data_IF_056925214813
#
_entry.id   IF_056925214813
#
_cell.length_a   1.000
_cell.length_b   1.000
_cell.length_c   1.000
_cell.angle_alpha   90.00
_cell.angle_beta   90.00
_cell.angle_gamma   90.00
#
_symmetry.space_group_name_H-M   'P 1'
#
loop_
_entity.id
_entity.type
_entity.pdbx_description
1 polymer ?
#
# COMPACT_ATOMS: atom_id res chain seq x y z
N UNK A 1 25.43 -37.65 -35.82
CA UNK A 1 23.70 -37.92 -35.62
C UNK A 1 23.30 -37.43 -37.08
N UNK A 2 22.97 -38.15 -37.65
CA UNK A 2 22.22 -37.22 -39.21
C UNK A 2 20.63 -37.41 -38.74
N UNK A 3 20.13 -36.00 -38.94
CA UNK A 3 18.48 -35.70 -39.16
C UNK A 3 18.60 -35.10 -40.24
N UNK A 4 18.16 -36.28 -40.81
CA UNK A 4 17.50 -35.79 -42.67
C UNK A 4 16.37 -35.06 -42.24
N UNK A 5 15.83 -33.62 -42.83
CA UNK A 5 15.07 -33.08 -42.70
C UNK A 5 14.30 -33.28 -44.29
N UNK A 6 12.93 -33.32 -44.66
CA UNK A 6 12.15 -33.75 -45.73
C UNK A 6 11.25 -32.77 -45.32
N UNK A 7 10.83 -31.94 -46.50
CA UNK A 7 10.09 -30.57 -46.35
C UNK A 7 9.48 -30.47 -47.63
N UNK A 8 7.92 -31.18 -47.62
CA UNK A 8 7.16 -31.02 -49.23
C UNK A 8 6.47 -29.48 -49.11
N UNK A 9 6.84 -29.08 -50.11
CA UNK A 9 6.77 -27.69 -50.36
C UNK A 9 5.30 -27.42 -51.41
N UNK A 10 4.66 -26.96 -50.96
CA UNK A 10 3.30 -27.07 -51.58
C UNK A 10 2.76 -25.50 -52.04
N UNK A 11 3.27 -25.45 -53.64
CA UNK A 11 2.91 -23.94 -54.71
C UNK A 11 1.35 -24.34 -55.24
N UNK A 12 0.75 -22.84 -54.95
CA UNK A 12 -0.98 -22.50 -55.29
C UNK A 12 -1.06 -21.29 -55.59
N UNK A 13 -2.17 -20.88 -56.25
CA UNK A 13 -2.07 -19.70 -56.83
C UNK A 13 -3.04 -18.88 -56.02
N UNK A 14 -2.68 -17.70 -56.00
CA UNK A 14 -3.46 -16.61 -55.08
C UNK A 14 -4.71 -16.29 -55.55
N UNK A 15 -5.96 -16.52 -55.02
CA UNK A 15 -7.50 -15.79 -55.34
C UNK A 15 -7.54 -15.35 -54.29
N UNK A 16 -7.19 -14.49 -53.36
CA UNK A 16 -7.78 -13.44 -52.31
C UNK A 16 -7.00 -13.05 -51.73
N UNK A 17 -6.39 -11.98 -51.53
CA UNK A 17 -5.94 -11.22 -49.87
C UNK A 17 -7.22 -10.63 -49.20
N UNK A 18 -6.41 -10.89 -47.44
CA UNK A 18 -7.55 -10.17 -46.53
C UNK A 18 -6.10 -9.05 -46.06
N UNK A 19 -6.32 -8.18 -45.10
CA UNK A 19 -6.16 -7.39 -44.03
C UNK A 19 -5.99 -7.86 -43.00
N UNK A 20 -5.77 -8.05 -42.02
CA UNK A 20 -5.52 -8.39 -40.56
C UNK A 20 -4.98 -7.88 -39.91
N UNK A 21 -5.81 -7.77 -38.72
CA UNK A 21 -5.49 -6.42 -37.77
C UNK A 21 -5.75 -6.61 -36.09
N UNK A 22 -4.80 -6.90 -35.12
CA UNK A 22 -5.25 -7.15 -33.74
C UNK A 22 -6.59 -5.84 -33.69
N UNK A 23 -6.38 -4.63 -34.24
CA UNK A 23 -7.32 -3.64 -33.81
C UNK A 23 -8.23 -2.31 -35.30
N UNK A 24 -8.98 -2.35 -35.31
CA UNK A 24 -9.21 -1.48 -36.32
C UNK A 24 -9.68 0.20 -36.27
N UNK A 25 -9.17 0.28 -34.57
CA UNK A 25 -9.28 1.44 -33.72
C UNK A 25 -8.17 1.69 -32.86
N UNK A 26 -7.77 2.78 -32.97
CA UNK A 26 -6.05 3.18 -32.55
C UNK A 26 -6.46 4.35 -31.97
N UNK A 27 -5.31 4.52 -30.98
CA UNK A 27 -5.37 6.01 -30.02
C UNK A 27 -3.95 6.50 -30.78
N UNK A 28 -4.21 7.90 -30.34
CA UNK A 28 -3.01 9.01 -30.37
C UNK A 28 -2.52 9.00 -29.26
N UNK A 29 -1.09 8.45 -29.64
CA UNK A 29 0.22 8.27 -28.47
C UNK A 29 0.51 7.25 -27.78
N UNK A 30 -0.64 6.13 -28.41
CA UNK A 30 -0.21 4.81 -28.06
C UNK A 30 0.58 4.29 -28.81
N UNK A 31 1.50 3.01 -28.56
CA UNK A 31 1.85 2.09 -29.83
C UNK A 31 1.38 1.96 -31.35
N UNK A 32 2.34 2.05 -31.99
CA UNK A 32 1.96 1.67 -33.36
C UNK A 32 1.88 0.42 -33.67
N UNK A 33 0.69 0.04 -34.92
CA UNK A 33 0.28 -1.22 -35.05
C UNK A 33 0.61 -2.27 -36.26
N UNK A 34 0.81 -3.08 -36.48
CA UNK A 34 0.87 -4.01 -37.62
C UNK A 34 0.26 -4.28 -38.09
N UNK A 35 -0.09 -4.23 -39.57
CA UNK A 35 -1.10 -4.72 -40.69
C UNK A 35 -0.49 -5.79 -40.90
N UNK A 36 -1.19 -6.65 -41.04
CA UNK A 36 -0.68 -8.31 -41.72
C UNK A 36 -1.96 -8.57 -43.20
N UNK A 37 -1.30 -9.03 -44.25
CA UNK A 37 -2.03 -9.52 -45.29
C UNK A 37 -2.32 -11.24 -45.11
N UNK A 38 -3.03 -12.01 -45.25
CA UNK A 38 -3.54 -13.14 -45.42
C UNK A 38 -3.87 -13.46 -46.81
N UNK A 39 -3.21 -14.48 -47.15
CA UNK A 39 -3.89 -14.83 -48.81
C UNK A 39 -4.53 -16.38 -48.45
N UNK A 40 -5.48 -16.53 -49.63
CA UNK A 40 -6.03 -17.69 -49.74
C UNK A 40 -6.12 -18.41 -51.15
N UNK A 41 -6.58 -19.25 -51.35
CA UNK A 41 -6.47 -19.62 -52.82
C UNK A 41 -8.11 -20.20 -52.79
N UNK A 42 -8.14 -21.15 -54.29
CA UNK A 42 -9.58 -21.04 -54.43
C UNK A 42 -10.51 -21.93 -53.69
N UNK A 43 -10.06 -22.88 -52.28
CA UNK A 43 -10.40 -24.03 -51.86
C UNK A 43 -10.47 -23.12 -50.17
N UNK A 44 -10.32 -22.01 -50.08
CA UNK A 44 -10.13 -21.45 -48.87
C UNK A 44 -8.92 -21.83 -47.67
N UNK A 45 -7.90 -22.04 -48.30
CA UNK A 45 -7.16 -22.73 -47.72
C UNK A 45 -6.04 -21.63 -47.83
N UNK A 46 -5.15 -21.38 -46.48
CA UNK A 46 -4.45 -20.03 -45.95
C UNK A 46 -3.21 -20.38 -46.69
N UNK A 47 -2.08 -19.58 -46.93
CA UNK A 47 -0.66 -19.43 -47.43
C UNK A 47 -0.19 -19.61 -46.18
N UNK A 48 1.03 -20.30 -46.35
CA UNK A 48 1.63 -20.42 -44.77
C UNK A 48 2.76 -19.29 -44.87
N UNK A 49 3.21 -18.72 -46.14
CA UNK A 49 4.02 -17.57 -46.50
C UNK A 49 3.57 -16.68 -47.30
N UNK A 50 3.71 -15.43 -46.83
CA UNK A 50 3.63 -14.55 -48.04
C UNK A 50 5.06 -13.53 -47.98
N UNK A 51 6.20 -14.03 -47.33
CA UNK A 51 7.49 -13.18 -47.13
C UNK A 51 7.80 -12.51 -47.97
N UNK A 52 8.60 -13.34 -49.53
CA UNK A 52 8.82 -13.05 -50.50
C UNK A 52 7.82 -11.76 -51.69
N UNK A 53 6.56 -11.29 -51.22
CA UNK A 53 5.78 -10.87 -52.24
C UNK A 53 6.28 -9.67 -52.00
N UNK A 54 6.11 -8.86 -52.46
CA UNK A 54 5.84 -6.63 -52.81
C UNK A 54 4.60 -6.66 -52.72
N UNK A 55 4.33 -6.18 -51.95
CA UNK A 55 2.89 -4.78 -51.99
C UNK A 55 2.87 -3.43 -51.71
N UNK A 56 1.87 -3.24 -52.48
CA UNK A 56 1.81 -1.55 -52.35
C UNK A 56 0.63 -1.26 -51.45
N UNK A 57 1.35 -0.70 -50.61
CA UNK A 57 0.24 -0.03 -49.74
C UNK A 57 0.12 1.21 -50.04
N UNK A 58 -1.40 1.53 -50.11
CA UNK A 58 -2.31 2.85 -49.74
C UNK A 58 -2.97 3.61 -48.75
N UNK A 59 -2.95 4.58 -48.97
CA UNK A 59 -3.38 5.23 -48.13
C UNK A 59 -4.12 6.28 -48.83
N UNK A 60 -6.56 5.63 -48.60
CA UNK A 60 -7.20 5.96 -48.80
C UNK A 60 -8.00 7.27 -48.18
N UNK A 61 -8.33 8.40 -48.67
CA UNK A 61 -8.62 9.37 -47.93
C UNK A 61 -10.36 8.79 -47.58
N UNK A 62 -11.15 8.98 -46.87
CA UNK A 62 -12.75 8.53 -46.91
C UNK A 62 -13.42 9.96 -47.08
N UNK A 63 -14.19 10.31 -48.16
CA UNK A 63 -15.08 11.00 -48.59
C UNK A 63 -15.70 11.43 -48.03
N UNK A 64 -16.36 12.45 -47.34
CA UNK A 64 -17.34 13.37 -46.56
C UNK A 64 -17.48 14.80 -47.25
N UNK A 65 -17.91 15.33 -46.08
CA UNK A 65 -18.25 17.17 -45.95
C UNK A 65 -16.94 17.78 -45.00
N UNK A 66 -16.16 16.82 -44.41
CA UNK A 66 -15.16 17.13 -43.81
C UNK A 66 -13.97 15.68 -44.12
N UNK A 67 -13.83 15.93 -45.23
CA UNK A 67 -12.48 14.66 -45.53
C UNK A 67 -11.39 15.15 -45.34
N UNK A 68 -10.51 14.69 -44.51
CA UNK A 68 -9.26 14.67 -44.30
C UNK A 68 -8.09 13.89 -44.36
N UNK A 69 -7.35 14.16 -45.20
CA UNK A 69 -6.11 13.51 -46.10
C UNK A 69 -5.70 12.09 -44.97
N UNK A 70 -5.80 10.68 -45.69
CA UNK A 70 -4.86 10.44 -44.96
C UNK A 70 -3.66 10.11 -44.57
N UNK A 71 -2.77 10.80 -45.64
CA UNK A 71 -1.54 10.61 -44.91
C UNK A 71 -1.21 11.79 -44.06
N UNK A 72 -2.44 12.51 -43.45
CA UNK A 72 -2.14 13.62 -42.28
C UNK A 72 -2.52 12.96 -40.82
N UNK A 73 -3.51 11.50 -40.88
CA UNK A 73 -4.29 10.88 -40.15
C UNK A 73 -3.26 9.84 -39.63
N UNK A 74 -2.63 8.73 -40.84
CA UNK A 74 -1.68 7.84 -39.96
C UNK A 74 -0.82 7.95 -41.12
N UNK A 75 0.32 7.36 -40.78
CA UNK A 75 1.81 7.14 -40.99
C UNK A 75 1.83 5.63 -41.35
N UNK A 76 2.70 5.14 -42.46
CA UNK A 76 3.15 4.22 -42.85
C UNK A 76 4.79 3.85 -42.50
N UNK A 77 5.10 2.90 -41.57
CA UNK A 77 6.45 3.20 -41.26
C UNK A 77 7.34 2.39 -41.90
N UNK A 78 8.68 1.81 -41.64
CA UNK A 78 9.74 0.79 -41.68
C UNK A 78 9.83 0.22 -40.69
N UNK A 79 10.05 -1.03 -40.88
CA UNK A 79 10.68 -2.02 -39.73
C UNK A 79 11.89 -1.14 -38.50
N UNK A 80 12.76 -1.08 -39.99
CA UNK A 80 14.08 -0.65 -39.33
C UNK A 80 14.45 0.42 -38.68
N UNK A 81 12.78 2.03 -38.63
CA UNK A 81 12.98 2.74 -38.06
C UNK A 81 12.09 2.97 -36.90
N UNK A 82 11.68 1.18 -36.53
CA UNK A 82 10.66 0.71 -35.18
C UNK A 82 11.51 0.05 -34.19
N UNK A 83 10.48 -0.47 -33.66
CA UNK A 83 11.11 -1.54 -32.50
C UNK A 83 10.28 -2.72 -32.70
N UNK A 84 9.54 -3.14 -33.38
CA UNK A 84 9.17 -4.46 -34.14
C UNK A 84 10.16 -4.93 -35.05
N UNK A 85 9.52 -6.06 -34.92
CA UNK A 85 10.52 -7.59 -35.74
C UNK A 85 9.89 -7.93 -36.71
N UNK A 86 10.44 -8.35 -37.74
CA UNK A 86 9.53 -8.88 -39.28
C UNK A 86 10.67 -9.80 -39.63
N UNK A 87 9.94 -10.91 -40.27
CA UNK A 87 10.99 -12.14 -41.21
C UNK A 87 12.08 -11.18 -41.92
N UNK A 88 13.36 -12.22 -42.45
CA UNK A 88 14.32 -11.16 -43.13
C UNK A 88 13.91 -10.99 -44.45
N UNK A 89 12.57 -11.94 -44.98
CA UNK A 89 12.53 -11.84 -46.59
C UNK A 89 11.75 -9.65 -46.39
N UNK A 90 10.99 -9.68 -45.55
CA UNK A 90 10.38 -8.35 -45.34
C UNK A 90 11.41 -7.40 -45.34
N UNK A 91 12.37 -7.73 -44.26
CA UNK A 91 13.60 -6.82 -44.47
C UNK A 91 14.27 -6.72 -45.55
N UNK A 92 14.92 -7.75 -46.32
CA UNK A 92 15.31 -7.94 -47.86
C UNK A 92 14.00 -7.18 -48.46
N UNK A 93 12.63 -6.69 -48.94
CA UNK A 93 12.20 -5.87 -49.86
C UNK A 93 11.99 -4.34 -49.10
N UNK A 94 12.53 -4.53 -47.57
CA UNK A 94 12.49 -2.92 -47.17
C UNK A 94 13.85 -1.74 -47.91
N UNK A 95 14.75 -2.77 -47.80
CA UNK A 95 16.23 -2.73 -48.33
C UNK A 95 16.00 -2.46 -49.86
N UNK A 96 15.16 -2.86 -50.39
CA UNK A 96 14.74 -2.32 -52.15
C UNK A 96 14.05 -1.41 -52.51
N UNK A 97 13.54 -0.48 -51.01
CA UNK A 97 12.19 0.33 -50.74
C UNK A 97 11.07 -0.39 -51.45
N UNK A 98 10.95 -1.44 -51.09
CA UNK A 98 9.72 -2.41 -51.37
C UNK A 98 9.14 -2.48 -50.23
N UNK A 99 7.76 -2.86 -49.56
CA UNK A 99 7.10 -3.57 -48.77
C UNK A 99 6.60 -4.73 -48.68
N UNK A 100 6.35 -5.34 -47.63
CA UNK A 100 5.99 -6.55 -48.05
C UNK A 100 4.63 -6.86 -47.14
N UNK A 101 4.45 -8.06 -46.62
CA UNK A 101 2.73 -8.56 -46.46
C UNK A 101 2.49 -7.93 -45.66
N UNK A 102 3.34 -7.42 -44.27
CA UNK A 102 3.35 -6.80 -42.89
C UNK A 102 4.01 -5.35 -43.59
N UNK A 103 2.95 -4.45 -42.67
CA UNK A 103 3.20 -2.74 -42.28
C UNK A 103 3.26 -2.60 -41.29
N UNK A 104 3.77 -1.76 -40.42
CA UNK A 104 3.50 -0.49 -39.36
C UNK A 104 2.41 0.52 -39.65
N UNK A 105 1.75 0.94 -39.17
CA UNK A 105 0.47 2.38 -39.06
C UNK A 105 0.60 2.32 -37.82
N UNK A 106 1.41 4.33 -37.92
CA UNK A 106 1.45 5.20 -36.58
C UNK A 106 0.16 5.63 -36.54
N UNK A 107 -0.44 6.10 -35.79
CA UNK A 107 -1.39 7.10 -35.95
C UNK A 107 -0.38 8.54 -35.44
N UNK A 108 -1.21 9.77 -36.15
CA UNK A 108 -0.71 11.00 -36.17
C UNK A 108 -1.65 11.64 -35.53
N UNK A 109 -2.88 12.05 -36.58
CA UNK A 109 -4.00 12.73 -36.26
C UNK A 109 -5.42 11.80 -36.17
N UNK A 110 -6.51 12.67 -35.59
CA UNK A 110 -7.64 11.81 -34.69
C UNK A 110 -8.21 11.89 -37.03
N UNK A 111 -9.36 10.69 -36.65
CA UNK A 111 -9.86 10.73 -38.23
C UNK A 111 -9.95 9.52 -38.51
N UNK A 112 -10.85 9.14 -39.70
CA UNK A 112 -10.57 7.90 -40.32
C UNK A 112 -9.92 8.09 -41.66
N UNK A 113 -9.18 6.23 -41.72
CA UNK A 113 -8.27 6.34 -43.33
C UNK A 113 -8.82 5.12 -43.44
N UNK A 114 -8.50 5.11 -44.94
CA UNK A 114 -8.52 3.65 -45.88
C UNK A 114 -7.09 3.31 -45.61
N UNK A 115 -6.82 1.26 -45.53
CA UNK A 115 -5.65 1.20 -45.78
C UNK A 115 -5.82 -0.06 -47.18
N UNK A 116 -5.23 0.26 -48.50
CA UNK A 116 -5.15 -0.95 -48.94
C UNK A 116 -4.11 -1.44 -49.45
N UNK A 117 -4.33 -3.04 -49.50
CA UNK A 117 -3.18 -3.53 -49.97
C UNK A 117 -3.56 -4.70 -51.03
N UNK A 118 -2.33 -4.19 -51.97
CA UNK A 118 -2.48 -4.74 -53.27
C UNK A 118 -1.08 -5.56 -54.07
N UNK A 119 -0.96 -6.94 -54.68
CA UNK A 119 0.01 -7.47 -54.85
C UNK A 119 0.58 -6.61 -55.69
N UNK A 120 1.83 -6.57 -56.06
CA UNK A 120 2.70 -5.92 -57.01
C UNK A 120 3.31 -6.17 -58.33
N UNK A 121 3.37 -7.45 -58.13
CA UNK A 121 3.46 -8.35 -59.38
C UNK A 121 2.50 -8.22 -60.34
N UNK A 122 2.86 -8.12 -61.95
CA UNK A 122 1.65 -8.31 -62.95
C UNK A 122 1.11 -9.20 -62.87
N UNK A 123 1.39 -10.46 -62.32
CA UNK A 123 1.02 -12.45 -62.20
C UNK A 123 0.05 -12.39 -61.61
N UNK A 124 -0.26 -11.01 -60.89
CA UNK A 124 -1.45 -10.90 -59.18
C UNK A 124 -2.24 -10.31 -59.99
N UNK A 125 -2.65 -9.74 -61.46
CA UNK A 125 -3.49 -8.46 -61.94
C UNK A 125 -5.53 -9.01 -61.44
N UNK A 126 -5.60 -10.08 -61.71
CA UNK A 126 -6.75 -10.58 -61.08
C UNK A 126 -6.81 -10.95 -59.50
N UNK A 127 -5.54 -10.68 -58.80
CA UNK A 127 -6.07 -10.23 -57.20
C UNK A 127 -6.53 -9.22 -56.96
N UNK A 128 -7.63 -9.29 -56.37
CA UNK A 128 -8.53 -7.70 -55.97
C UNK A 128 -8.02 -7.52 -54.88
N UNK A 129 -7.29 -5.86 -54.83
CA UNK A 129 -6.98 -5.75 -53.37
C UNK A 129 -8.16 -5.60 -52.35
N UNK A 130 -7.57 -5.84 -50.92
CA UNK A 130 -8.07 -5.65 -49.51
C UNK A 130 -7.80 -4.58 -49.29
N UNK A 131 -8.73 -3.80 -48.68
CA UNK A 131 -9.39 -2.47 -48.04
C UNK A 131 -9.16 -2.76 -46.60
N UNK A 132 -9.06 -2.32 -45.32
CA UNK A 132 -9.08 -1.66 -44.19
C UNK A 132 -9.88 -0.63 -43.62
N UNK A 133 -10.85 -0.18 -43.36
CA UNK A 133 -11.24 0.95 -42.58
C UNK A 133 -10.57 1.34 -40.86
N UNK A 134 -9.40 2.18 -41.05
CA UNK A 134 -9.34 2.49 -39.37
C UNK A 134 -9.87 3.83 -39.18
N UNK A 135 -9.90 3.66 -37.55
CA UNK A 135 -10.40 4.95 -37.23
C UNK A 135 -9.58 5.03 -35.79
N UNK A 136 -9.08 6.39 -36.32
CA UNK A 136 -7.66 7.28 -35.04
C UNK A 136 -8.60 7.95 -33.71
N UNK A 137 -8.74 7.28 -32.97
CA UNK A 137 -9.54 8.54 -31.68
C UNK A 137 -8.32 9.05 -31.02
N UNK A 138 -8.65 9.99 -30.06
CA UNK A 138 -7.97 10.45 -29.01
C UNK A 138 -8.26 9.94 -28.06
N UNK A 139 -7.14 10.11 -27.00
CA UNK A 139 -7.42 9.71 -25.46
C UNK A 139 -7.59 10.78 -24.69
N UNK A 140 -8.63 11.03 -23.69
CA UNK A 140 -8.64 11.77 -22.51
C UNK A 140 -8.09 11.31 -21.47
N UNK A 141 -6.85 12.15 -20.85
CA UNK A 141 -5.91 11.94 -19.98
C UNK A 141 -6.88 12.67 -18.69
N UNK A 142 -6.68 11.58 -17.79
CA UNK A 142 -7.47 12.05 -16.20
C UNK A 142 -5.82 12.58 -15.39
N UNK A 143 -5.72 13.55 -14.62
CA UNK A 143 -4.65 13.87 -14.03
C UNK A 143 -5.49 14.44 -12.87
N UNK A 144 -4.29 13.50 -11.68
CA UNK A 144 -3.31 12.38 -11.79
C UNK A 144 -3.24 11.27 -12.63
N UNK A 145 -2.38 10.51 -13.39
CA UNK A 145 -2.64 9.60 -14.62
C UNK A 145 -2.13 8.12 -12.98
N UNK A 146 -1.76 8.42 -11.99
CA UNK A 146 -1.71 7.25 -11.44
C UNK A 146 -2.80 6.30 -10.67
N UNK A 147 -2.70 5.26 -10.25
CA UNK A 147 -4.01 5.05 -9.37
C UNK A 147 -3.51 5.41 -7.91
N UNK A 148 -5.26 5.79 -7.64
CA UNK A 148 -5.06 6.72 -6.57
C UNK A 148 -5.63 5.82 -5.37
N UNK A 149 -4.83 6.04 -4.19
CA UNK A 149 -5.41 5.57 -2.91
C UNK A 149 -5.62 6.21 -1.56
N UNK A 150 -6.78 6.86 -1.44
CA UNK A 150 -7.49 7.96 -0.38
C UNK A 150 -8.45 7.46 0.26
N UNK A 151 -8.02 8.68 1.09
CA UNK A 151 -9.33 8.37 2.49
C UNK A 151 -10.69 9.15 2.40
N UNK A 152 -11.38 8.46 3.05
CA UNK A 152 -12.72 9.24 2.98
C UNK A 152 -12.75 10.58 3.67
N UNK A 153 -13.36 11.75 3.03
CA UNK A 153 -12.87 12.86 2.79
C UNK A 153 -11.92 13.76 2.81
N UNK A 154 -11.40 12.84 1.90
CA UNK A 154 -9.99 13.66 1.43
C UNK A 154 -10.38 14.51 -0.35
N UNK A 155 -9.92 15.65 -0.29
CA UNK A 155 -10.21 16.35 -1.39
C UNK A 155 -9.11 16.44 -2.59
N UNK A 156 -9.46 15.68 -3.48
CA UNK A 156 -8.43 15.40 -4.88
C UNK A 156 -8.87 16.75 -5.89
N UNK A 157 -7.95 17.48 -6.35
CA UNK A 157 -7.75 18.12 -7.69
C UNK A 157 -7.79 17.22 -8.97
N UNK A 158 -8.69 17.26 -9.57
CA UNK A 158 -8.52 16.29 -10.82
C UNK A 158 -8.67 17.49 -12.02
N UNK A 159 -7.44 17.30 -13.18
CA UNK A 159 -7.78 17.80 -14.46
C UNK A 159 -7.98 16.88 -15.33
N UNK A 160 -8.86 17.30 -16.81
CA UNK A 160 -9.41 16.78 -17.75
C UNK A 160 -8.40 17.19 -18.82
N UNK A 161 -7.19 16.27 -18.69
CA UNK A 161 -6.40 17.10 -20.45
C UNK A 161 -6.53 16.62 -21.60
N UNK A 162 -6.17 17.19 -22.80
CA UNK A 162 -6.89 17.20 -23.53
C UNK A 162 -5.18 17.66 -24.57
N UNK A 163 -4.71 16.75 -25.40
CA UNK A 163 -3.52 17.09 -26.45
C UNK A 163 -4.03 18.55 -27.16
N UNK A 164 -5.59 18.82 -27.67
CA UNK A 164 -5.57 20.05 -28.07
C UNK A 164 -7.27 20.59 -27.53
N UNK A 165 -7.49 21.72 -27.59
CA UNK A 165 -8.33 22.98 -27.04
C UNK A 165 -9.95 22.74 -27.52
N UNK A 166 -10.57 22.32 -26.06
CA UNK A 166 -12.09 22.61 -26.39
C UNK A 166 -12.89 22.46 -25.00
N UNK A 167 -14.14 21.42 -25.23
CA UNK A 167 -14.63 21.40 -23.57
C UNK A 167 -15.05 20.33 -23.27
N UNK A 168 -14.98 19.66 -22.15
CA UNK A 168 -14.57 18.47 -21.41
C UNK A 168 -15.62 18.60 -20.16
N UNK A 169 -16.17 16.92 -20.30
CA UNK A 169 -17.40 16.93 -18.99
C UNK A 169 -16.24 15.39 -18.51
N UNK A 170 -16.35 15.73 -16.91
CA UNK A 170 -16.15 14.41 -16.41
C UNK A 170 -17.64 14.20 -15.54
N UNK A 171 -17.55 12.87 -15.40
CA UNK A 171 -18.56 12.34 -14.56
C UNK A 171 -17.90 11.82 -13.11
N UNK A 172 -18.30 12.11 -12.05
CA UNK A 172 -17.84 11.24 -10.97
C UNK A 172 -19.10 10.28 -10.24
N UNK A 173 -18.56 9.42 -9.75
CA UNK A 173 -19.56 8.63 -9.24
C UNK A 173 -20.53 9.01 -7.33
N UNK A 174 -21.38 8.23 -7.06
CA UNK A 174 -21.52 8.58 -5.87
C UNK A 174 -20.91 8.60 -4.79
N UNK A 175 -19.49 8.40 -5.00
CA UNK A 175 -18.89 8.14 -4.05
C UNK A 175 -18.00 9.43 -3.71
N UNK A 176 -18.34 10.24 -4.60
CA UNK A 176 -17.78 11.39 -4.72
C UNK A 176 -18.88 12.72 -4.27
N UNK A 177 -18.63 13.34 -3.65
CA UNK A 177 -19.06 15.58 -3.63
C UNK A 177 -18.78 15.80 -4.69
N UNK A 178 -19.11 16.63 -5.62
CA UNK A 178 -18.19 17.71 -7.11
C UNK A 178 -18.36 18.95 -5.92
N UNK A 179 -16.93 19.66 -5.33
CA UNK A 179 -17.10 21.14 -4.71
C UNK A 179 -17.26 21.89 -5.89
N UNK A 180 -16.53 21.66 -7.12
CA UNK A 180 -16.09 22.74 -7.47
C UNK A 180 -15.95 22.33 -8.94
N UNK A 181 -16.73 23.22 -10.50
CA UNK A 181 -16.21 22.60 -11.38
C UNK A 181 -15.91 23.89 -12.68
N UNK A 182 -14.88 23.62 -13.15
CA UNK A 182 -14.49 24.83 -14.00
C UNK A 182 -15.63 24.87 -15.40
N UNK A 183 -15.79 26.13 -16.12
CA UNK A 183 -16.82 26.35 -17.03
C UNK A 183 -16.64 25.57 -17.82
N UNK A 184 -15.78 24.71 -18.58
CA UNK A 184 -15.23 24.33 -19.28
C UNK A 184 -15.31 22.52 -18.92
N UNK A 185 -15.53 22.42 -17.76
CA UNK A 185 -15.35 20.83 -17.42
C UNK A 185 -14.03 20.18 -17.41
N UNK A 186 -12.66 20.91 -17.64
CA UNK A 186 -11.71 20.09 -17.74
C UNK A 186 -11.00 20.48 -16.03
N UNK A 187 -11.89 21.03 -15.46
CA UNK A 187 -10.99 20.87 -14.03
C UNK A 187 -11.65 21.04 -12.94
N UNK A 188 -11.68 20.15 -11.91
CA UNK A 188 -12.73 19.49 -10.80
C UNK A 188 -11.75 19.28 -9.14
N UNK A 189 -12.60 19.78 -8.43
CA UNK A 189 -12.21 19.60 -6.74
C UNK A 189 -13.65 18.61 -6.66
N UNK A 190 -13.05 17.40 -6.13
CA UNK A 190 -14.28 16.52 -5.39
C UNK A 190 -13.87 16.07 -3.93
N UNK A 191 -14.67 15.20 -3.50
CA UNK A 191 -14.92 15.32 -2.26
C UNK A 191 -15.25 13.53 -2.20
N UNK A 192 -13.90 12.67 -1.74
CA UNK A 192 -14.62 11.32 -0.83
C UNK A 192 -15.67 11.48 0.16
N UNK A 193 -16.58 10.85 -0.42
CA UNK A 193 -18.36 10.36 0.83
C UNK A 193 -18.04 8.95 1.48
N UNK A 194 -17.68 8.28 0.45
CA UNK A 194 -18.23 6.57 1.24
C UNK A 194 -16.58 5.99 0.17
N UNK A 195 -16.05 4.89 1.50
CA UNK A 195 -15.29 3.91 1.27
C UNK A 195 -15.75 2.86 -0.15
N UNK A 196 -14.42 2.26 -0.55
CA UNK A 196 -15.34 1.29 -1.87
C UNK A 196 -14.47 1.77 -2.94
N UNK A 197 -14.46 0.64 -3.85
CA UNK A 197 -13.39 1.23 -5.23
C UNK A 197 -14.39 1.33 -6.43
N UNK A 198 -14.17 2.35 -7.01
CA UNK A 198 -15.22 3.67 -7.93
C UNK A 198 -14.16 3.80 -9.33
N UNK A 199 -15.03 3.59 -10.15
CA UNK A 199 -14.55 4.62 -11.11
C UNK A 199 -14.66 6.61 -11.79
N UNK A 200 -14.03 6.99 -12.23
CA UNK A 200 -13.91 8.31 -12.66
C UNK A 200 -14.01 8.27 -13.93
N UNK A 201 -15.34 8.58 -15.49
CA UNK A 201 -15.00 8.68 -15.92
C UNK A 201 -14.83 10.40 -17.08
N UNK A 202 -13.78 10.24 -17.79
CA UNK A 202 -14.06 11.64 -18.45
C UNK A 202 -14.64 11.63 -19.56
N UNK A 203 -15.00 12.96 -20.32
CA UNK A 203 -15.47 12.80 -21.90
C UNK A 203 -15.17 14.19 -22.55
N UNK A 204 -14.56 13.69 -23.56
CA UNK A 204 -14.62 15.33 -24.29
C UNK A 204 -15.47 14.94 -25.50
N UNK A 205 -16.89 15.64 -25.42
CA UNK A 205 -18.24 16.11 -26.28
C UNK A 205 -18.41 17.16 -27.45
N UNK A 206 -17.55 18.52 -27.18
CA UNK A 206 -17.48 19.18 -27.93
C UNK A 206 -16.15 20.09 -28.11
N UNK A 207 -16.10 20.92 -29.18
CA UNK A 207 -15.25 21.93 -29.66
C UNK A 207 -15.98 23.24 -29.94
N UNK A 208 -15.47 24.05 -29.29
CA UNK A 208 -15.61 25.87 -29.65
C UNK A 208 -14.63 25.95 -30.83
N UNK A 209 -15.07 25.99 -32.37
CA UNK A 209 -14.34 26.64 -33.00
C UNK A 209 -15.00 28.26 -33.53
N UNK A 210 -13.75 28.79 -33.02
CA UNK A 210 -14.13 30.74 -33.19
C UNK A 210 -13.56 31.49 -32.21
N UNK A 211 -12.95 32.21 -31.83
CA UNK A 211 -11.83 32.88 -30.90
C UNK A 211 -10.30 33.58 -30.80
N UNK A 212 -10.04 33.50 -32.24
CA UNK A 212 -8.98 34.33 -32.11
C UNK A 212 -8.80 35.42 -31.37
N UNK A 213 -7.58 36.05 -30.94
CA UNK A 213 -7.06 36.97 -30.12
C UNK A 213 -7.06 38.67 -31.22
N UNK A 214 -8.07 38.36 -32.58
CA UNK A 214 -8.16 39.36 -33.54
C UNK A 214 -9.60 39.59 -34.35
N UNK A 215 -9.64 40.69 -33.61
CA UNK A 215 -10.97 41.85 -34.21
C UNK A 215 -12.63 41.34 -33.87
N UNK A 216 -12.99 42.12 -32.92
CA UNK A 216 -14.36 41.93 -33.05
C UNK A 216 -15.64 42.17 -34.21
N UNK A 217 -15.54 41.31 -34.81
CA UNK A 217 -16.67 41.52 -36.05
C UNK A 217 -17.06 40.06 -36.99
N UNK A 218 -17.96 39.50 -36.02
CA UNK A 218 -18.87 38.23 -36.69
C UNK A 218 -17.81 36.94 -36.54
N UNK A 219 -17.45 36.75 -35.22
CA UNK A 219 -17.08 35.32 -35.21
C UNK A 219 -18.02 34.56 -34.78
N UNK A 220 -19.01 34.03 -35.54
CA UNK A 220 -20.30 33.13 -34.94
C UNK A 220 -19.14 31.92 -34.06
N UNK A 221 -19.68 31.91 -32.89
CA UNK A 221 -19.14 30.80 -32.26
C UNK A 221 -19.74 29.33 -32.45
N UNK A 222 -19.13 28.78 -33.44
CA UNK A 222 -19.26 27.46 -33.91
C UNK A 222 -19.14 26.12 -32.84
N UNK A 223 -20.02 25.93 -32.38
CA UNK A 223 -19.84 24.13 -31.06
C UNK A 223 -20.25 23.18 -32.41
N UNK A 224 -19.22 22.49 -32.32
CA UNK A 224 -18.74 20.91 -33.22
C UNK A 224 -19.11 20.23 -32.12
N UNK A 225 -19.85 19.03 -32.15
CA UNK A 225 -20.41 17.98 -30.56
C UNK A 225 -19.51 17.09 -31.57
N UNK A 226 -19.24 15.77 -31.01
CA UNK A 226 -18.55 14.90 -31.72
C UNK A 226 -19.74 13.79 -31.76
N UNK A 227 -19.41 13.04 -32.73
CA UNK A 227 -20.93 11.93 -32.62
C UNK A 227 -20.42 10.98 -31.94
N UNK A 228 -19.04 10.54 -31.76
CA UNK A 228 -18.56 9.88 -30.32
C UNK A 228 -17.54 10.48 -29.64
N UNK A 229 -17.95 10.50 -28.36
CA UNK A 229 -17.10 11.54 -27.60
C UNK A 229 -15.75 10.84 -26.99
N UNK A 230 -14.63 11.56 -27.22
CA UNK A 230 -13.22 11.07 -26.29
C UNK A 230 -13.58 10.92 -25.08
N UNK A 231 -13.68 9.79 -24.34
CA UNK A 231 -13.34 9.04 -23.39
C UNK A 231 -12.03 8.75 -22.98
N UNK A 232 -11.48 8.89 -21.48
CA UNK A 232 -10.90 8.31 -20.51
C UNK A 232 -11.53 7.75 -18.99
N UNK A 233 -11.07 6.83 -18.32
CA UNK A 233 -11.60 6.19 -16.76
C UNK A 233 -9.90 6.19 -16.48
N UNK A 234 -10.58 6.27 -14.86
CA UNK A 234 -9.52 5.54 -13.78
C UNK A 234 -10.24 5.14 -12.56
N UNK A 235 -9.50 4.45 -12.39
CA UNK A 235 -10.58 3.50 -10.90
C UNK A 235 -9.54 4.31 -10.03
N UNK A 236 -10.45 4.18 -8.70
CA UNK A 236 -10.28 5.10 -7.41
C UNK A 236 -10.29 4.07 -6.38
N UNK A 237 -9.22 4.07 -5.90
CA UNK A 237 -9.81 2.73 -4.12
C UNK A 237 -10.46 3.86 -2.96
N UNK A 238 -10.93 4.12 -2.35
CA UNK A 238 -11.66 4.88 -1.15
C UNK A 238 -11.23 4.30 -0.15
N UNK A 239 -10.32 4.05 0.85
CA UNK A 239 -10.72 3.98 2.40
C UNK A 239 -11.03 4.19 3.14
N UNK A 240 -11.32 3.72 4.04
CA UNK A 240 -11.96 3.88 5.83
C UNK A 240 -10.44 4.32 6.28
N UNK A 241 -10.48 4.72 7.62
CA UNK A 241 -9.61 5.81 8.37
C UNK A 241 -8.56 4.28 8.62
N UNK A 242 -7.40 4.23 8.84
CA UNK A 242 -6.29 3.20 9.70
C UNK A 242 -6.63 3.30 11.16
N UNK A 243 -7.44 2.53 11.86
CA UNK A 243 -7.32 2.53 13.00
C UNK A 243 -6.88 1.29 14.13
N UNK A 244 -5.69 1.76 14.74
CA UNK A 244 -4.94 0.51 16.05
C UNK A 244 -6.08 0.18 17.03
N UNK A 245 -5.69 -0.58 17.58
CA UNK A 245 -6.84 -1.29 18.52
C UNK A 245 -6.08 -1.81 19.69
N UNK A 246 -5.81 -1.75 20.85
CA UNK A 246 -6.67 -0.46 21.13
C UNK A 246 -5.88 1.16 21.58
N UNK A 247 -6.40 1.59 21.76
CA UNK A 247 -5.98 2.91 21.36
C UNK A 247 -4.57 3.85 22.28
N UNK A 248 -4.29 2.71 23.39
CA UNK A 248 -3.78 2.94 24.75
C UNK A 248 -3.28 1.51 25.19
N UNK A 249 -1.66 1.11 25.43
CA UNK A 249 -1.73 0.21 26.51
C UNK A 249 -0.49 0.35 26.87
N UNK A 250 -0.43 0.23 28.34
CA UNK A 250 0.39 0.26 30.27
C UNK A 250 0.57 -1.19 30.11
N UNK A 251 2.57 -1.12 30.02
CA UNK A 251 2.80 -1.88 30.59
C UNK A 251 3.31 -2.06 31.59
N UNK A 252 3.76 -2.50 32.68
CA UNK A 252 4.49 -2.74 34.13
C UNK A 252 6.40 -2.70 33.67
N UNK A 253 6.91 -2.24 34.57
CA UNK A 253 8.45 -2.49 34.10
C UNK A 253 8.86 -3.21 34.38
N UNK A 254 10.05 -4.36 34.55
CA UNK A 254 10.60 -4.67 35.05
C UNK A 254 12.05 -4.78 35.08
N UNK A 255 12.52 -4.68 36.72
CA UNK A 255 13.81 -4.19 36.14
C UNK A 255 15.06 -6.08 35.27
N UNK A 256 16.31 -5.73 34.78
CA UNK A 256 16.99 -7.16 34.04
C UNK A 256 17.78 -7.56 35.10
N UNK A 257 17.46 -8.33 36.30
CA UNK A 257 18.38 -9.08 36.95
C UNK A 257 19.45 -9.79 36.28
N UNK A 258 20.56 -8.82 36.65
CA UNK A 258 21.76 -10.07 36.21
C UNK A 258 21.90 -10.72 37.19
N UNK A 259 21.56 -12.50 37.35
CA UNK A 259 21.97 -13.29 37.63
C UNK A 259 20.81 -14.46 38.40
N UNK A 260 20.85 -15.61 36.27
CA UNK A 260 20.09 -16.63 36.65
C UNK A 260 19.51 -17.10 37.78
N UNK A 261 18.24 -16.20 37.83
CA UNK A 261 17.22 -16.88 37.45
C UNK A 261 15.60 -16.14 37.28
N UNK A 262 15.12 -16.77 36.23
CA UNK A 262 13.86 -16.76 35.53
C UNK A 262 13.98 -15.95 34.78
N UNK A 263 13.82 -15.69 33.34
CA UNK A 263 13.02 -15.26 32.40
C UNK A 263 12.97 -13.34 32.36
N UNK A 264 13.16 -13.16 31.62
CA UNK A 264 12.70 -11.67 30.85
C UNK A 264 11.11 -11.48 30.97
N UNK A 265 10.94 -11.05 31.49
CA UNK A 265 9.30 -10.79 31.92
C UNK A 265 9.32 -9.61 30.61
N UNK A 266 9.42 -10.04 29.28
CA UNK A 266 9.04 -9.06 27.97
C UNK A 266 7.32 -9.16 27.89
N UNK A 267 6.86 -8.52 27.48
CA UNK A 267 5.25 -8.42 27.44
C UNK A 267 5.30 -8.00 26.14
N UNK A 268 4.15 -9.28 25.42
CA UNK A 268 3.54 -9.12 24.18
C UNK A 268 2.85 -8.88 24.10
N UNK A 269 1.81 -7.90 22.84
CA UNK A 269 0.10 -7.50 22.87
C UNK A 269 0.53 -8.15 21.61
N UNK A 270 -0.53 -8.39 21.10
CA UNK A 270 -1.19 -8.56 19.81
C UNK A 270 -2.07 -7.55 19.10
N UNK A 271 -1.39 -6.12 18.45
CA UNK A 271 -2.05 -4.78 17.50
C UNK A 271 -3.20 -5.60 17.09
N UNK A 272 -4.25 -5.28 16.86
CA UNK A 272 -5.54 -4.91 15.57
C UNK A 272 -5.35 -4.05 15.10
N UNK A 273 -5.19 -3.89 13.95
CA UNK A 273 -5.48 -2.75 12.61
C UNK A 273 -6.62 -2.85 12.06
N UNK A 274 -7.70 -1.85 11.63
CA UNK A 274 -8.53 -1.50 11.19
C UNK A 274 -8.88 -0.51 10.25
N UNK A 275 -9.08 -0.52 9.04
CA UNK A 275 -9.27 0.59 8.24
C UNK A 275 -8.35 0.32 6.92
N UNK A 276 -7.81 1.12 5.86
CA UNK A 276 -7.01 1.33 4.88
C UNK A 276 -7.16 -0.06 4.01
N UNK A 277 -5.93 -0.49 3.33
CA UNK A 277 -6.43 -1.63 2.45
C UNK A 277 -6.29 -2.99 2.95
N UNK A 278 -5.90 -2.84 4.07
CA UNK A 278 -6.07 -4.29 5.26
C UNK A 278 -4.90 -4.97 5.00
N UNK A 279 -3.26 -3.82 4.85
CA UNK A 279 -1.95 -4.32 4.57
C UNK A 279 -1.23 -3.03 5.32
N UNK A 280 -0.37 -3.67 6.47
CA UNK A 280 -0.22 -2.09 7.29
C UNK A 280 1.82 -2.43 7.37
N UNK A 281 2.17 -1.24 7.27
CA UNK A 281 3.83 -1.42 7.91
C UNK A 281 3.75 -0.67 9.27
N UNK A 282 4.18 -1.41 10.06
CA UNK A 282 4.50 -1.13 12.05
C UNK A 282 5.74 -0.22 12.08
N UNK A 283 5.20 0.52 12.64
CA UNK A 283 6.54 1.71 13.30
C UNK A 283 6.54 2.05 14.70
N UNK A 284 7.55 1.83 15.30
CA UNK A 284 7.71 2.27 16.78
C UNK A 284 8.27 3.50 16.74
N UNK A 285 7.78 4.85 17.35
CA UNK A 285 8.82 5.98 18.18
C UNK A 285 10.04 5.47 18.51
N UNK A 286 10.08 5.06 19.80
CA UNK A 286 11.21 4.91 20.48
C UNK A 286 11.13 3.17 20.88
N UNK A 287 11.98 2.23 20.02
CA UNK A 287 12.03 0.65 20.13
C UNK A 287 12.94 0.53 21.31
N UNK A 288 14.02 1.17 22.22
CA UNK A 288 13.99 0.91 23.42
C UNK A 288 13.26 0.70 24.92
N UNK A 289 11.65 1.34 24.23
CA UNK A 289 11.11 0.82 24.97
C UNK A 289 10.03 0.14 24.58
N UNK A 290 9.41 0.16 24.01
CA UNK A 290 8.67 -0.74 23.06
C UNK A 290 8.75 -0.73 21.26
N UNK A 291 9.10 -2.23 21.00
CA UNK A 291 9.28 -2.42 19.36
C UNK A 291 7.83 -3.49 18.99
N UNK A 292 7.40 -3.13 17.75
CA UNK A 292 6.74 -4.08 17.20
C UNK A 292 7.61 -4.52 16.02
N UNK A 293 6.38 -5.47 15.58
CA UNK A 293 6.87 -6.46 14.28
C UNK A 293 6.40 -6.31 13.07
N UNK A 294 6.79 -7.10 12.30
CA UNK A 294 5.47 -7.14 10.82
C UNK A 294 3.97 -7.68 11.18
N UNK A 295 4.19 -8.60 12.58
CA UNK A 295 2.72 -8.97 12.58
C UNK A 295 1.97 -7.72 13.19
N UNK A 296 2.37 -7.07 13.62
CA UNK A 296 1.85 -6.09 14.73
C UNK A 296 1.95 -6.89 16.33
N UNK A 297 2.79 -7.21 16.57
CA UNK A 297 2.72 -8.27 18.24
C UNK A 297 4.26 -7.13 18.91
N UNK A 298 3.56 -5.90 20.03
CA UNK A 298 4.58 -5.53 20.77
C UNK A 298 5.32 -6.35 21.78
N UNK A 299 7.03 -5.68 21.50
CA UNK A 299 7.17 -5.82 22.56
C UNK A 299 8.37 -5.33 23.31
N UNK A 300 8.05 -5.49 24.78
CA UNK A 300 8.31 -4.05 26.00
C UNK A 300 9.97 -4.87 26.24
N UNK A 301 10.59 -3.69 26.26
CA UNK A 301 12.08 -3.78 26.09
C UNK A 301 12.47 -3.20 27.36
N UNK A 302 13.47 -2.56 28.11
CA UNK A 302 13.78 -2.37 29.18
C UNK A 302 13.56 -0.90 29.92
N UNK A 303 13.54 -0.10 29.16
CA UNK A 303 13.39 1.13 29.11
C UNK A 303 11.94 1.21 30.05
N UNK A 304 11.65 2.47 30.69
CA UNK A 304 10.60 3.24 31.11
C UNK A 304 10.45 3.87 30.55
N UNK A 305 9.19 4.10 30.15
CA UNK A 305 8.96 5.57 29.41
C UNK A 305 7.29 5.71 28.13
N UNK A 306 7.65 6.59 27.70
CA UNK A 306 6.66 6.50 26.20
C UNK A 306 6.48 6.45 25.43
N UNK A 307 6.25 5.65 24.18
CA UNK A 307 5.94 5.28 23.02
C UNK A 307 4.81 5.16 22.33
N UNK A 308 4.94 5.59 20.79
CA UNK A 308 4.06 5.47 19.97
C UNK A 308 3.98 4.37 18.68
N UNK A 309 2.83 3.39 18.55
CA UNK A 309 3.18 2.55 17.71
C UNK A 309 2.13 3.51 16.48
N UNK A 310 2.75 3.45 15.02
CA UNK A 310 2.20 3.99 14.13
C UNK A 310 1.86 2.90 13.12
N UNK A 311 0.63 1.77 12.57
CA UNK A 311 0.39 1.11 11.67
C UNK A 311 0.49 2.12 9.96
N UNK A 312 1.45 2.30 9.46
CA UNK A 312 1.12 2.79 7.76
C UNK A 312 0.26 1.88 7.25
N UNK A 313 -0.62 2.15 6.00
CA UNK A 313 -0.73 1.26 5.01
C UNK A 313 0.08 1.37 3.63
N UNK A 314 0.35 0.49 3.42
CA UNK A 314 0.72 -0.44 2.72
C UNK A 314 1.06 0.39 1.09
N UNK A 315 -0.77 0.68 0.71
CA UNK A 315 -1.12 1.58 -0.59
C UNK A 315 -0.13 2.54 -0.77
N UNK A 316 -0.87 3.48 0.68
CA UNK A 316 -0.79 5.11 0.87
C UNK A 316 -0.06 5.19 2.35
N UNK A 317 1.38 5.31 2.86
CA UNK A 317 2.00 5.81 3.72
C UNK A 317 1.39 6.92 4.29
N UNK A 318 0.81 7.42 3.68
CA UNK A 318 0.10 9.02 4.56
C UNK A 318 -1.21 8.55 5.11
N UNK A 319 -1.54 7.79 4.37
CA UNK A 319 -2.97 6.86 5.51
C UNK A 319 -2.43 6.01 6.52
N UNK A 320 -2.69 6.36 7.91
CA UNK A 320 -1.94 5.64 9.12
C UNK A 320 -3.08 5.84 10.23
N UNK A 321 -3.12 5.45 11.28
CA UNK A 321 -3.43 4.74 12.43
C UNK A 321 -1.93 4.68 13.66
N UNK A 322 -2.27 5.38 14.95
CA UNK A 322 -1.59 5.54 16.03
C UNK A 322 -1.92 5.19 17.25
N UNK A 323 -1.23 4.23 18.21
CA UNK A 323 -1.42 4.03 19.54
C UNK A 323 -0.04 4.55 20.54
N UNK A 324 -0.64 4.48 21.71
CA UNK A 324 0.18 4.84 23.05
C UNK A 324 0.05 3.86 23.51
N UNK A 325 1.68 4.00 23.88
CA UNK A 325 2.48 2.59 24.70
C UNK A 325 3.39 3.74 26.11
N UNK A 326 2.50 3.35 27.44
CA UNK A 326 3.35 3.37 28.39
C UNK A 326 4.14 1.79 29.28
N UNK A 327 5.50 2.33 29.33
CA UNK A 327 5.95 1.45 30.53
C UNK A 327 6.10 2.07 31.36
N UNK A 328 5.64 1.64 32.77
CA UNK A 328 5.71 2.84 33.94
C UNK A 328 6.58 2.18 34.89
N UNK A 329 6.94 2.14 35.95
CA UNK A 329 6.84 1.21 37.03
C UNK A 329 5.70 1.44 38.69
N UNK A 330 5.07 1.43 38.26
CA UNK A 330 3.86 1.47 39.22
C UNK A 330 3.44 0.14 39.72
N UNK A 331 4.39 -0.01 40.22
CA UNK A 331 4.15 -1.80 41.11
C UNK A 331 4.45 -2.00 42.63
N UNK A 332 3.80 -2.66 43.21
CA UNK A 332 3.84 -3.20 44.61
C UNK A 332 5.11 -4.34 44.48
N UNK A 333 6.08 -3.90 45.61
CA UNK A 333 7.15 -4.94 46.02
C UNK A 333 7.27 -4.75 47.07
N UNK A 334 7.68 -6.37 47.71
CA UNK A 334 7.65 -6.79 48.97
C UNK A 334 8.60 -6.90 49.38
N UNK A 335 8.97 -6.05 50.32
CA UNK A 335 10.25 -6.55 50.93
C UNK A 335 10.48 -7.89 52.06
N UNK A 336 11.01 -8.47 51.90
CA UNK A 336 11.57 -9.77 52.95
C UNK A 336 12.55 -9.21 53.92
N UNK A 337 12.20 -9.41 55.24
CA UNK A 337 12.60 -8.66 56.58
C UNK A 337 12.89 -10.27 56.90
N UNK A 338 14.33 -10.06 57.60
CA UNK A 338 14.68 -11.53 57.92
C UNK A 338 15.63 -11.01 59.03
N UNK A 339 15.09 -11.44 60.52
CA UNK A 339 15.87 -10.82 61.73
C UNK A 339 16.84 -12.49 61.86
N UNK A 340 18.05 -11.99 62.44
CA UNK A 340 18.93 -12.54 63.18
C UNK A 340 19.25 -12.36 64.37
N UNK A 341 19.85 -13.60 65.20
CA UNK A 341 20.59 -13.72 66.59
C UNK A 341 21.90 -12.97 66.85
N UNK A 342 22.32 -12.85 67.63
CA UNK A 342 24.17 -12.15 67.68
C UNK A 342 24.93 -13.26 67.30
N UNK A 343 24.17 -14.92 67.31
CA UNK A 343 25.04 -16.07 66.89
C UNK A 343 24.46 -15.89 65.22
N UNK A 344 23.99 -14.87 64.50
CA UNK A 344 23.40 -15.52 62.74
C UNK A 344 22.36 -16.31 62.90
N UNK A 345 21.91 -16.75 63.69
CA UNK A 345 20.29 -17.57 63.70
C UNK A 345 19.46 -16.87 62.86
N UNK A 346 18.98 -17.50 62.45
CA UNK A 346 17.87 -16.56 61.54
C UNK A 346 16.04 -17.22 63.28
N UNK A 347 15.36 -16.06 62.75
CA UNK A 347 13.93 -15.86 63.84
C UNK A 347 13.14 -16.46 62.40
N UNK A 348 12.60 -17.71 63.03
CA UNK A 348 11.29 -18.02 62.08
C UNK A 348 10.03 -17.67 61.59
N UNK A 349 9.48 -16.74 63.39
CA UNK A 349 8.29 -15.56 63.18
C UNK A 349 9.02 -14.55 64.26
N UNK A 350 8.59 -13.46 63.53
CA UNK A 350 9.24 -11.95 63.83
C UNK A 350 7.74 -11.22 64.33
N UNK A 351 6.55 -11.91 64.32
CA UNK A 351 5.25 -10.74 64.33
C UNK A 351 4.86 -10.31 65.65
N UNK A 352 5.93 -10.71 66.85
CA UNK A 352 6.08 -10.07 67.90
C UNK A 352 6.79 -8.52 68.01
N UNK A 353 7.68 -8.58 66.64
CA UNK A 353 8.31 -7.25 66.85
C UNK A 353 7.85 -5.96 66.36
N UNK A 354 7.59 -4.87 66.81
CA UNK A 354 7.32 -3.47 66.26
C UNK A 354 8.79 -3.22 65.48
N UNK A 355 8.43 -3.38 64.40
CA UNK A 355 9.53 -2.98 63.20
C UNK A 355 9.00 -1.36 62.40
N UNK A 356 9.44 -0.47 62.82
CA UNK A 356 8.90 0.87 62.21
C UNK A 356 9.58 0.92 60.88
N UNK A 357 9.16 0.76 59.66
CA UNK A 357 9.50 1.48 58.04
C UNK A 357 9.59 2.91 57.81
N UNK A 358 10.66 3.21 57.10
CA UNK A 358 10.62 4.37 56.73
C UNK A 358 11.09 4.86 55.24
N UNK A 359 10.74 5.38 54.63
CA UNK A 359 11.43 5.69 53.02
C UNK A 359 12.12 7.59 53.22
N UNK A 360 12.96 7.23 52.35
CA UNK A 360 13.79 8.40 52.47
C UNK A 360 12.64 9.74 51.23
N UNK A 361 11.92 8.91 50.77
CA UNK A 361 11.45 9.47 49.66
C UNK A 361 9.81 8.50 49.61
N UNK A 362 8.84 9.64 50.10
CA UNK A 362 7.62 9.10 50.30
C UNK A 362 6.57 9.25 49.01
N UNK A 363 7.59 9.56 48.11
CA UNK A 363 6.71 10.65 46.22
C UNK A 363 7.12 9.30 45.79
N UNK A 364 7.98 8.86 45.77
CA UNK A 364 8.70 7.77 44.90
C UNK A 364 8.47 6.39 45.47
N UNK A 365 8.52 6.18 46.87
CA UNK A 365 8.20 4.99 47.53
C UNK A 365 7.18 5.07 48.63
N UNK A 366 5.61 4.27 48.97
CA UNK A 366 5.12 4.47 49.94
C UNK A 366 4.75 3.23 50.71
N UNK A 367 4.62 2.91 51.95
CA UNK A 367 4.50 1.83 52.67
C UNK A 367 3.19 1.63 52.16
N UNK A 368 2.43 0.50 51.66
CA UNK A 368 0.88 0.02 52.01
C UNK A 368 0.36 -0.61 53.00
N UNK A 369 0.35 0.37 54.13
CA UNK A 369 0.58 -0.70 55.54
C UNK A 369 0.52 0.44 56.85
N UNK A 370 0.44 -0.51 58.03
CA UNK A 370 0.73 -0.02 58.98
C UNK A 370 2.28 0.56 59.40
N UNK A 371 2.43 1.54 59.21
CA UNK A 371 3.89 2.08 59.56
C UNK A 371 4.95 0.97 60.45
N UNK A 372 4.50 0.67 61.72
CA UNK A 372 4.55 -0.09 62.65
C UNK A 372 3.83 -1.88 62.51
N UNK A 373 4.64 -2.61 61.57
CA UNK A 373 3.90 -3.88 61.19
C UNK A 373 4.57 -4.34 60.62
N UNK A 374 4.95 -5.76 60.27
CA UNK A 374 5.50 -7.12 59.98
C UNK A 374 4.67 -7.87 59.30
N UNK A 375 3.96 -7.89 58.01
CA UNK A 375 3.26 -9.01 57.94
C UNK A 375 3.53 -10.12 57.68
N UNK A 376 3.23 -11.63 57.49
CA UNK A 376 4.03 -12.74 57.26
C UNK A 376 2.50 -13.42 56.40
N UNK A 377 3.66 -14.40 55.43
CA UNK A 377 3.12 -15.26 54.56
C UNK A 377 3.63 -16.25 54.41
N UNK A 378 3.29 -17.59 53.70
CA UNK A 378 3.88 -19.10 54.16
C UNK A 378 4.15 -19.59 52.74
N UNK A 379 5.27 -19.95 52.59
CA UNK A 379 6.15 -20.17 51.11
C UNK A 379 6.06 -21.43 51.48
N UNK A 380 5.86 -22.63 50.29
CA UNK A 380 6.50 -23.69 50.23
C UNK A 380 7.67 -23.50 49.79
N UNK A 381 8.29 -24.85 50.75
CA UNK A 381 9.87 -25.49 50.29
C UNK A 381 9.74 -26.94 50.11
N UNK A 382 10.79 -27.14 48.85
CA UNK A 382 10.51 -27.92 47.71
C UNK A 382 10.28 -29.22 48.48
N UNK A 383 9.51 -30.09 47.25
CA UNK A 383 9.13 -31.35 47.29
C UNK A 383 8.65 -32.26 48.83
N UNK A 384 8.25 -31.61 49.38
CA UNK A 384 7.34 -32.42 50.48
C UNK A 384 6.65 -31.33 50.70
N UNK A 385 4.84 -31.95 50.60
CA UNK A 385 3.65 -31.24 50.68
C UNK A 385 3.17 -30.87 51.63
N UNK A 386 4.10 -30.86 52.67
CA UNK A 386 3.55 -30.36 54.07
C UNK A 386 4.26 -29.58 55.22
N UNK A 387 5.54 -28.94 54.22
CA UNK A 387 6.43 -28.25 54.87
C UNK A 387 6.32 -26.47 54.32
N UNK A 388 5.32 -26.11 55.23
CA UNK A 388 5.95 -24.28 54.66
C UNK A 388 6.76 -23.07 55.54
N UNK A 389 7.52 -22.45 54.82
CA UNK A 389 8.06 -21.73 55.76
C UNK A 389 7.15 -20.27 56.08
N UNK A 390 7.30 -20.05 57.21
CA UNK A 390 6.80 -18.34 57.40
C UNK A 390 8.13 -17.40 57.28
N UNK A 391 7.70 -16.55 56.10
CA UNK A 391 8.56 -15.37 55.71
C UNK A 391 7.65 -14.32 55.80
N UNK A 392 8.41 -13.10 56.69
CA UNK A 392 8.23 -12.37 57.17
C UNK A 392 7.84 -11.26 55.98
N UNK A 393 7.75 -10.02 55.48
CA UNK A 393 7.76 -8.92 54.65
C UNK A 393 7.08 -7.93 54.37
N UNK A 394 6.82 -6.54 54.24
CA UNK A 394 5.97 -5.23 53.97
C UNK A 394 5.88 -5.20 52.31
N UNK A 395 4.95 -4.60 52.00
CA UNK A 395 4.85 -4.09 50.82
C UNK A 395 4.96 -2.77 50.75
N UNK A 396 5.91 -2.58 50.01
CA UNK A 396 6.06 -0.87 49.08
C UNK A 396 5.82 -0.38 47.72
N UNK A 397 5.05 0.23 47.65
CA UNK A 397 4.32 0.65 46.72
C UNK A 397 5.58 1.37 45.73
N UNK A 398 6.04 0.90 44.62
CA UNK A 398 7.16 2.01 43.90
C UNK A 398 5.72 3.22 42.97
N UNK A 399 6.46 4.25 42.56
CA UNK A 399 5.86 5.68 41.97
C UNK A 399 6.44 5.11 40.37
N UNK A 400 5.77 5.48 39.52
CA UNK A 400 5.92 5.80 38.04
C UNK A 400 7.30 6.93 38.03
N UNK A 401 8.04 7.63 38.88
CA UNK A 401 8.95 8.18 38.84
C UNK A 401 10.41 7.61 38.96
N UNK A 402 11.15 7.94 38.61
CA UNK A 402 12.71 7.45 38.67
C UNK A 402 13.54 8.66 39.48
N UNK A 403 13.59 7.44 40.70
CA UNK A 403 14.79 8.17 41.44
C UNK A 403 15.22 7.27 42.42
N UNK A 404 16.43 7.31 43.21
CA UNK A 404 17.07 6.55 44.08
C UNK A 404 16.47 7.13 45.37
N UNK A 405 15.71 5.67 46.10
CA UNK A 405 15.04 5.83 47.58
C UNK A 405 16.05 4.98 48.80
N UNK A 406 16.10 5.29 49.92
CA UNK A 406 16.24 4.65 51.16
C UNK A 406 15.56 4.27 51.65
N UNK A 407 15.49 2.77 51.84
CA UNK A 407 14.60 2.06 52.44
C UNK A 407 15.06 1.78 54.11
N UNK A 408 14.52 2.06 55.37
CA UNK A 408 14.82 1.68 56.80
C UNK A 408 14.16 1.17 57.48
N UNK A 409 14.16 0.07 57.73
CA UNK A 409 13.66 -0.74 58.69
C UNK A 409 14.41 -0.80 60.24
N UNK A 410 13.45 -0.31 61.07
CA UNK A 410 14.23 -0.69 62.41
C UNK A 410 13.00 -1.47 63.30
N UNK A 411 13.91 -1.83 64.14
CA UNK A 411 12.95 -2.72 65.28
C UNK A 411 12.84 -2.16 66.48
N UNK A 412 12.02 -1.61 66.80
CA UNK A 412 11.70 -0.50 68.04
C UNK A 412 11.31 -0.89 69.41
N UNK A 413 11.43 -2.30 69.46
CA UNK A 413 10.33 -2.72 70.23
C UNK A 413 9.55 -4.23 70.18
N UNK A 414 9.46 -4.56 70.97
CA UNK A 414 8.20 -6.23 70.63
C UNK A 414 7.30 -5.96 72.03
N UNK A 415 6.12 -6.90 70.99
CA UNK A 415 5.04 -7.18 72.05
C UNK A 415 5.13 -7.95 72.91
N UNK A 416 5.24 -7.31 74.45
CA UNK A 416 4.90 -8.30 75.57
C UNK A 416 4.09 -9.05 75.70
N UNK A 417 2.97 -8.68 75.15
CA UNK A 417 1.72 -9.64 75.69
C UNK A 417 1.38 -10.73 75.00
N UNK A 418 1.97 -10.66 73.60
CA UNK A 418 2.07 -11.97 72.72
C UNK A 418 3.37 -12.72 73.39
N UNK A 419 4.39 -12.50 73.83
CA UNK A 419 5.63 -13.38 74.58
C UNK A 419 5.05 -13.52 76.04
N UNK A 420 4.04 -13.31 76.44
CA UNK A 420 3.41 -13.35 77.91
C UNK A 420 2.66 -14.52 77.57
N UNK A 421 1.92 -14.67 76.69
CA UNK A 421 0.77 -15.78 76.33
C UNK A 421 1.38 -17.01 75.63
N UNK A 422 2.76 -16.79 75.46
CA UNK A 422 3.88 -17.70 74.64
C UNK A 422 4.23 -18.80 75.85
N UNK A 423 3.82 -18.67 77.38
CA UNK A 423 4.13 -18.87 78.69
C UNK A 423 5.13 -20.73 78.19
N UNK A 424 6.68 -20.34 77.79
CA UNK A 424 7.83 -21.15 78.33
C UNK A 424 8.98 -20.08 78.93
N UNK A 425 9.00 -20.61 79.85
CA UNK A 425 10.01 -19.82 80.78
C UNK A 425 10.72 -18.87 79.90
N UNK A 426 10.73 -17.42 79.79
CA UNK A 426 12.08 -16.23 79.37
C UNK A 426 12.97 -16.34 80.33
N UNK A 427 14.30 -16.38 80.38
CA UNK A 427 15.49 -15.87 80.54
C UNK A 427 14.69 -14.63 80.05
N UNK A 428 15.00 -13.41 81.19
CA UNK A 428 15.25 -12.24 80.17
C UNK A 428 17.05 -11.80 80.64
N UNK A 429 17.81 -11.68 79.93
CA UNK A 429 18.71 -11.08 79.96
C UNK A 429 19.27 -9.50 79.39
N UNK A 430 19.79 -8.80 80.02
CA UNK A 430 19.91 -7.56 80.01
C UNK A 430 20.64 -7.28 78.36
N UNK A 431 19.47 -6.20 77.83
CA UNK A 431 20.51 -5.82 76.20
C UNK A 431 21.63 -4.80 76.72
N UNK A 432 22.31 -5.19 76.61
CA UNK A 432 23.72 -4.22 76.65
C UNK A 432 24.20 -4.30 75.08
#
# INVERSE_FOLDING_TARGET
>A
TGLLLECDVFVAKIERIDITSTSRELFLGEAPTVLEVQAFDAEDNMFSTLGALAFTWDLITVDGPSSVSANSIIRIMSFEDSTYETTPEIYGLEARSLRGSEVIIEPINTGTAKVRAKLRESIFEDVKPSTVKLVVLDKVLLRPAYDMYIMINTCVKYTVVRLRQGQATATFSSNFDVLWSSTNGSYHIIKAKSSGSTVIDAAYTSIKIGGGCSMPSQVTEKVVQFKVPISGQQVVEIFDPVVVIPEELVFPWHPQMEQRVLAVHQYHYQLKAAGGSGSYIWTSSNASIASVNTKGIIMTTTSIGHTQVKASDTKNMDHFGTMEIHVKNDQDLRLLLNVRDAKGRLFDNITSLFVTWSSSNSKLAAFTGPARSVQVMFIREKDTEDVRRSVSYQTIHLSDKIGAVTIKASVDGYDCDILRKCQTHVEVGPLL
#
